data_IF_279652502153
#
_entry.id   IF_279652502153
#
_cell.length_a   1.000
_cell.length_b   1.000
_cell.length_c   1.000
_cell.angle_alpha   90.00
_cell.angle_beta   90.00
_cell.angle_gamma   90.00
#
_symmetry.space_group_name_H-M   'P 1'
#
loop_
_entity.id
_entity.type
_entity.pdbx_description
1 polymer ?
#
# COMPACT_ATOMS: atom_id res chain seq x y z
N UNK A 1 9.61 1.72 2.05
CA UNK A 1 10.50 2.09 0.33
C UNK A 1 9.09 3.62 0.44
N UNK A 2 7.94 3.11 -0.36
CA UNK A 2 7.16 4.04 -0.39
C UNK A 2 7.06 5.46 0.39
N UNK A 3 7.20 5.46 1.65
CA UNK A 3 7.66 6.65 2.87
C UNK A 3 8.83 7.30 2.16
N UNK A 4 9.66 6.85 2.21
CA UNK A 4 10.91 7.41 1.98
C UNK A 4 11.52 7.92 0.50
N UNK A 5 10.88 7.42 -0.42
CA UNK A 5 10.69 8.05 -1.66
C UNK A 5 9.58 8.68 -1.85
N UNK A 6 8.37 8.59 -1.60
CA UNK A 6 7.48 10.07 -1.45
C UNK A 6 8.16 10.90 -0.69
N UNK A 7 8.63 10.93 0.23
CA UNK A 7 9.47 12.10 1.36
C UNK A 7 10.53 12.88 0.19
N UNK A 8 11.47 12.04 -0.47
CA UNK A 8 12.55 12.60 -1.45
C UNK A 8 11.38 13.42 -2.51
N UNK A 9 10.68 12.91 -3.02
CA UNK A 9 9.68 12.98 -4.62
C UNK A 9 8.97 14.75 -3.71
N UNK A 10 8.53 14.38 -2.85
CA UNK A 10 7.41 15.48 -2.10
C UNK A 10 7.95 16.50 -1.84
N UNK A 11 9.41 16.88 -1.79
CA UNK A 11 10.73 17.90 -1.93
C UNK A 11 10.87 18.08 -2.68
N UNK A 12 11.19 17.31 -3.99
CA UNK A 12 11.72 17.41 -4.83
C UNK A 12 11.39 17.24 -6.19
N UNK A 13 10.93 18.45 -6.60
CA UNK A 13 9.73 18.41 -7.57
C UNK A 13 10.78 17.52 -9.29
N UNK A 14 12.38 17.85 -9.83
CA UNK A 14 12.70 17.06 -10.19
C UNK A 14 12.48 15.36 -10.27
N UNK A 15 12.95 14.86 -8.62
CA UNK A 15 12.49 13.59 -8.56
C UNK A 15 11.24 13.09 -8.78
N UNK A 16 9.90 13.85 -8.32
CA UNK A 16 8.73 13.60 -8.51
C UNK A 16 8.07 13.73 -9.90
N UNK A 17 9.18 14.67 -10.96
CA UNK A 17 8.83 14.51 -12.32
C UNK A 17 9.23 13.58 -12.80
N UNK A 18 10.19 12.59 -12.67
CA UNK A 18 10.56 11.48 -13.06
C UNK A 18 9.99 10.03 -12.89
N UNK A 19 9.72 10.08 -11.40
CA UNK A 19 8.82 8.84 -10.81
C UNK A 19 7.36 8.87 -10.77
N UNK A 20 7.01 10.12 -11.01
CA UNK A 20 5.49 10.49 -11.64
C UNK A 20 5.29 9.54 -12.74
N UNK A 21 5.56 9.35 -14.19
CA UNK A 21 5.12 8.37 -15.01
C UNK A 21 5.35 6.68 -14.67
N UNK A 22 6.57 6.75 -13.65
CA UNK A 22 6.54 4.91 -13.42
C UNK A 22 5.59 4.45 -12.41
N UNK A 23 5.49 5.82 -11.43
CA UNK A 23 3.86 5.86 -10.82
C UNK A 23 2.60 5.65 -11.49
N UNK A 24 2.30 6.35 -12.55
CA UNK A 24 1.43 5.94 -12.94
C UNK A 24 1.01 4.67 -13.59
N UNK A 25 2.11 4.18 -14.53
CA UNK A 25 2.80 3.43 -15.25
C UNK A 25 1.96 2.13 -14.20
N UNK A 26 2.18 1.61 -12.83
CA UNK A 26 2.38 0.78 -12.37
C UNK A 26 0.91 0.84 -11.59
N UNK A 27 0.03 2.24 -11.31
CA UNK A 27 -1.37 2.11 -11.50
C UNK A 27 -2.08 1.39 -12.15
N UNK A 28 -1.49 1.96 -13.39
CA UNK A 28 -2.51 1.68 -14.81
C UNK A 28 -2.70 0.40 -15.35
N UNK A 29 -1.57 -0.60 -14.82
CA UNK A 29 -1.39 -1.92 -15.18
C UNK A 29 -2.23 -3.10 -14.50
N UNK A 30 -2.35 -3.65 -15.51
CA UNK A 30 -3.66 -4.47 -14.85
C UNK A 30 -2.66 -5.75 -13.67
N UNK A 31 -3.37 -5.92 -12.49
CA UNK A 31 -3.01 -6.67 -11.25
C UNK A 31 -2.29 -8.15 -11.67
N UNK A 32 -3.30 -8.37 -12.64
CA UNK A 32 -3.26 -10.01 -13.18
C UNK A 32 -2.42 -10.53 -13.88
N UNK A 33 -2.07 -9.54 -14.99
CA UNK A 33 -0.88 -9.51 -15.47
C UNK A 33 0.32 -9.89 -15.32
N UNK A 34 0.52 -9.21 -14.13
CA UNK A 34 1.68 -8.65 -13.34
C UNK A 34 1.78 -9.60 -12.79
N UNK A 35 0.96 -10.46 -11.77
CA UNK A 35 0.87 -11.27 -11.05
C UNK A 35 1.58 -13.11 -12.42
N UNK A 36 0.87 -13.40 -13.21
CA UNK A 36 0.90 -14.11 -14.18
C UNK A 36 2.86 -14.04 -14.67
N UNK A 37 3.35 -12.52 -14.78
CA UNK A 37 4.61 -12.69 -15.29
C UNK A 37 5.38 -12.94 -14.04
N UNK A 38 5.11 -12.53 -13.13
CA UNK A 38 6.03 -12.78 -11.82
C UNK A 38 6.07 -14.29 -11.55
N UNK A 39 5.22 -15.37 -11.77
CA UNK A 39 5.20 -16.62 -12.18
C UNK A 39 6.51 -17.35 -12.75
N UNK A 40 6.97 -16.16 -13.64
CA UNK A 40 8.11 -16.89 -14.55
C UNK A 40 9.38 -17.00 -13.77
N UNK A 41 9.44 -15.61 -13.50
CA UNK A 41 10.97 -15.35 -12.32
C UNK A 41 11.14 -15.90 -10.74
N UNK A 42 9.93 -15.86 -10.04
CA UNK A 42 9.38 -16.56 -9.11
C UNK A 42 9.08 -17.44 -8.76
N UNK A 43 8.84 -18.08 -7.36
CA UNK A 43 8.12 -19.43 -6.69
C UNK A 43 7.04 -18.85 -6.08
N UNK A 44 6.25 -19.84 -6.15
CA UNK A 44 4.72 -19.18 -6.10
C UNK A 44 4.23 -18.62 -4.66
N UNK A 45 5.23 -18.64 -3.70
CA UNK A 45 4.94 -17.71 -2.17
C UNK A 45 5.98 -16.73 -2.49
N UNK A 46 6.59 -16.13 -3.33
CA UNK A 46 7.35 -15.33 -3.27
C UNK A 46 6.69 -14.37 -4.43
N UNK A 47 6.10 -14.95 -5.06
CA UNK A 47 5.14 -13.93 -6.06
C UNK A 47 3.76 -13.28 -5.51
N UNK A 48 2.95 -14.02 -4.12
CA UNK A 48 2.25 -12.91 -3.21
C UNK A 48 2.98 -12.04 -2.60
N UNK A 49 4.20 -12.33 -2.06
CA UNK A 49 4.56 -10.86 -1.65
C UNK A 49 5.46 -10.33 -2.87
N UNK A 50 5.66 -10.26 -3.63
CA UNK A 50 5.96 -9.11 -4.41
C UNK A 50 4.84 -8.48 -5.01
N UNK A 51 3.69 -9.06 -5.75
CA UNK A 51 2.70 -8.48 -5.75
C UNK A 51 2.01 -7.05 -5.08
N UNK A 52 2.26 -7.91 -3.42
CA UNK A 52 1.58 -6.71 -2.34
C UNK A 52 2.12 -5.70 -2.19
N UNK A 53 3.97 -5.64 -2.47
CA UNK A 53 4.89 -4.91 -2.32
C UNK A 53 4.51 -3.75 -3.04
N UNK A 54 4.23 -4.68 -4.31
CA UNK A 54 4.40 -3.47 -5.81
C UNK A 54 2.79 -2.76 -6.35
N UNK A 55 1.77 -3.35 -5.32
CA UNK A 55 0.64 -2.48 -4.59
C UNK A 55 0.50 -1.55 -4.20
N UNK A 56 1.06 -1.98 -2.77
CA UNK A 56 1.19 -1.51 -1.66
C UNK A 56 1.96 0.19 -1.93
N UNK A 57 3.51 -0.24 -2.89
CA UNK A 57 4.30 1.22 -3.31
C UNK A 57 3.86 1.97 -3.75
N UNK A 58 3.02 1.93 -4.93
CA UNK A 58 2.30 3.65 -5.32
C UNK A 58 1.64 4.04 -4.45
N UNK A 59 0.35 3.53 -3.56
CA UNK A 59 -0.28 3.73 -2.76
C UNK A 59 0.40 4.46 -1.63
N UNK A 60 1.19 4.04 -1.26
CA UNK A 60 1.99 4.84 0.46
C UNK A 60 2.85 5.60 -0.11
N UNK A 61 3.28 6.08 -1.84
CA UNK A 61 3.47 7.08 -1.97
C UNK A 61 3.09 8.40 -2.92
N UNK A 62 2.00 8.04 -3.02
CA UNK A 62 0.89 9.18 -3.46
C UNK A 62 0.35 9.84 -2.31
N UNK A 63 0.25 8.90 -0.66
CA UNK A 63 -0.01 9.34 0.07
C UNK A 63 0.71 10.66 0.48
N UNK A 64 1.99 10.04 1.04
CA UNK A 64 2.98 11.13 1.49
C UNK A 64 2.76 12.43 0.47
N UNK A 65 3.31 11.91 -0.79
CA UNK A 65 3.78 13.47 -1.84
C UNK A 65 2.19 14.09 -1.65
N UNK A 66 1.14 13.74 -0.96
CA UNK A 66 -0.29 14.49 -0.97
C UNK A 66 0.27 14.86 0.23
N UNK A 67 0.82 14.58 1.40
CA UNK A 67 0.85 14.87 2.71
C UNK A 67 1.54 16.09 2.94
N UNK A 68 2.77 15.69 2.23
CA UNK A 68 3.79 16.95 1.68
C UNK A 68 3.43 18.32 1.20
N UNK A 69 2.47 17.96 0.58
CA UNK A 69 1.97 19.20 -0.52
C UNK A 69 0.81 19.74 -0.13
N UNK A 70 -0.05 18.97 1.57
CA UNK A 70 -0.55 19.76 2.24
C UNK A 70 -0.53 20.49 3.03
N UNK A 71 0.84 21.13 3.34
CA UNK A 71 1.48 21.68 4.40
C UNK A 71 1.31 23.34 3.54
N UNK A 72 0.83 24.21 5.28
CA UNK A 72 0.34 25.45 4.85
C UNK A 72 1.98 26.04 3.91
N UNK A 73 1.81 26.63 3.01
CA UNK A 73 2.97 27.65 2.42
C UNK A 73 3.30 28.77 3.12
N UNK A 74 2.62 29.18 4.13
CA UNK A 74 2.63 30.15 5.14
C UNK A 74 3.64 29.72 6.04
N UNK A 75 3.69 28.88 6.88
CA UNK A 75 4.27 28.07 7.56
C UNK A 75 5.81 27.69 6.94
N UNK A 76 6.24 27.61 5.62
CA UNK A 76 7.29 27.22 5.03
C UNK A 76 7.60 28.52 4.67
N UNK A 77 6.71 29.83 3.94
CA UNK A 77 7.89 31.20 4.23
C UNK A 77 8.02 31.49 5.15
N UNK A 78 7.32 31.23 6.94
CA UNK A 78 7.94 32.02 7.98
C UNK A 78 8.95 31.35 8.17
N UNK A 79 9.17 29.70 8.11
CA UNK A 79 10.42 29.06 8.42
C UNK A 79 11.49 29.65 7.58
N UNK A 80 11.66 29.93 6.38
CA UNK A 80 12.61 30.68 5.54
C UNK A 80 13.15 31.85 6.11
N UNK A 81 12.20 32.65 6.47
CA UNK A 81 12.47 33.74 7.23
C UNK A 81 12.79 34.25 8.40
N UNK A 82 13.07 33.01 8.61
CA UNK A 82 13.59 33.06 10.04
C UNK A 82 14.96 31.94 10.17
N UNK A 83 15.22 31.73 8.60
CA UNK A 83 16.06 30.33 8.45
C UNK A 83 16.11 29.45 9.03
N UNK A 84 15.22 29.12 9.77
CA UNK A 84 15.41 27.45 10.03
C UNK A 84 15.83 26.66 8.92
N UNK A 85 16.94 25.49 9.70
CA UNK A 85 17.72 24.62 8.97
C UNK A 85 16.55 23.65 8.25
N UNK A 86 17.03 22.94 7.19
CA UNK A 86 16.37 21.93 6.84
C UNK A 86 15.92 20.22 7.25
N UNK A 87 16.68 20.38 8.62
CA UNK A 87 16.24 19.29 9.36
C UNK A 87 15.46 19.56 10.52
N UNK A 88 15.44 20.57 10.63
CA UNK A 88 14.35 21.24 11.48
C UNK A 88 12.74 21.32 10.74
N UNK A 89 12.81 22.01 9.36
CA UNK A 89 12.20 21.92 8.76
C UNK A 89 11.10 20.79 8.49
N UNK A 90 11.80 19.82 7.74
CA UNK A 90 11.49 18.24 8.27
C UNK A 90 11.11 17.86 9.43
N UNK A 91 11.59 17.43 10.41
CA UNK A 91 10.74 16.72 11.74
C UNK A 91 9.94 17.78 12.64
N UNK A 92 9.79 18.99 12.17
CA UNK A 92 8.73 19.64 12.89
C UNK A 92 7.43 20.12 12.01
N UNK A 93 7.97 20.24 10.75
CA UNK A 93 6.91 20.65 10.17
C UNK A 93 6.17 19.37 8.99
N UNK A 94 6.95 19.02 8.53
CA UNK A 94 6.55 17.86 7.04
C UNK A 94 6.19 16.35 8.03
N UNK A 95 7.10 15.97 8.90
CA UNK A 95 6.72 14.58 9.52
C UNK A 95 5.49 15.00 10.37
N UNK A 96 5.04 15.86 10.76
CA UNK A 96 3.75 15.54 11.78
C UNK A 96 2.72 15.34 10.87
N UNK A 97 2.93 16.46 10.03
CA UNK A 97 1.64 16.84 8.49
C UNK A 97 1.64 15.82 7.82
N UNK A 98 2.53 15.03 7.62
CA UNK A 98 2.44 13.57 6.75
C UNK A 98 2.39 12.05 7.63
N UNK A 99 2.36 12.57 8.82
CA UNK A 99 1.64 11.32 9.74
C UNK A 99 0.40 10.47 9.50
N UNK A 100 -0.72 11.79 9.43
CA UNK A 100 -1.80 11.30 9.45
C UNK A 100 -2.05 10.86 8.47
N UNK A 101 -1.72 11.07 6.69
CA UNK A 101 -1.60 10.80 5.61
C UNK A 101 -0.63 9.52 5.11
N UNK A 102 0.50 8.92 6.08
CA UNK A 102 0.71 7.73 6.38
C UNK A 102 -0.06 6.56 6.90
N UNK A 103 -0.39 7.24 7.79
CA UNK A 103 -1.78 6.24 8.34
C UNK A 103 -2.83 5.89 7.39
N UNK A 104 -3.17 7.09 7.02
CA UNK A 104 -4.37 6.74 5.78
C UNK A 104 -3.75 5.64 4.79
N UNK A 105 -2.05 5.98 4.14
CA UNK A 105 -1.96 5.42 3.08
C UNK A 105 -1.95 3.17 3.48
N UNK A 106 -1.55 3.62 4.65
CA UNK A 106 -1.15 1.89 5.16
C UNK A 106 -2.73 1.51 5.36
N UNK A 107 -3.69 2.11 6.10
CA UNK A 107 -4.92 1.44 6.05
C UNK A 107 -5.29 1.15 4.58
N UNK A 108 -5.67 2.06 3.60
CA UNK A 108 -5.41 1.30 2.36
C UNK A 108 -4.81 0.47 1.39
N UNK A 109 -3.86 0.47 1.70
CA UNK A 109 -3.00 -1.02 1.39
C UNK A 109 -2.99 -2.19 2.32
N UNK A 110 -3.53 -2.45 3.78
CA UNK A 110 -4.50 -3.15 4.33
C UNK A 110 -5.98 -3.88 3.50
N UNK A 111 -6.96 -2.76 2.76
CA UNK A 111 -7.82 -3.43 2.70
C UNK A 111 -7.58 -3.77 1.29
N UNK A 112 -6.76 -3.09 0.19
CA UNK A 112 -6.28 -3.22 -1.37
C UNK A 112 -5.44 -4.44 -1.31
N UNK A 113 -4.47 -4.43 -0.59
CA UNK A 113 -3.54 -5.57 -0.67
C UNK A 113 -3.32 -6.65 -0.06
N UNK A 114 -4.71 -6.84 1.30
CA UNK A 114 -5.16 -8.11 1.43
C UNK A 114 -6.41 -8.92 0.23
N UNK A 115 -6.44 -8.03 -0.35
CA UNK A 115 -7.51 -8.73 -1.74
C UNK A 115 -6.84 -8.91 -2.62
N UNK A 116 -5.77 -8.70 -2.93
CA UNK A 116 -4.39 -8.92 -4.10
C UNK A 116 -3.94 -9.73 -3.61
N UNK A 117 -3.30 -10.05 -2.30
CA UNK A 117 -2.36 -11.03 -2.07
C UNK A 117 -3.50 -12.42 -2.07
N UNK A 118 -4.69 -12.64 -1.87
CA UNK A 118 -5.45 -13.62 -1.93
C UNK A 118 -5.90 -13.74 -3.62
N UNK A 119 -6.04 -12.82 -4.34
CA UNK A 119 -5.81 -13.25 -5.56
C UNK A 119 -4.57 -13.82 -6.33
N UNK A 120 -3.25 -13.32 -5.69
CA UNK A 120 -2.26 -13.49 -6.03
C UNK A 120 -2.17 -15.28 -5.88
N UNK A 121 -2.80 -15.91 -4.21
CA UNK A 121 -2.59 -16.99 -3.86
C UNK A 121 -3.25 -17.86 -4.83
N UNK A 122 -4.23 -17.50 -5.22
CA UNK A 122 -5.27 -18.18 -6.30
C UNK A 122 -4.90 -18.45 -7.74
N UNK A 123 -4.08 -17.27 -7.99
CA UNK A 123 -2.75 -17.62 -9.46
C UNK A 123 -1.78 -18.41 -9.40
N UNK A 124 -0.87 -18.35 -8.13
CA UNK A 124 0.64 -18.54 -7.69
C UNK A 124 0.49 -19.96 -7.33
N UNK A 125 -0.65 -20.30 -6.47
CA UNK A 125 -0.91 -22.00 -5.53
C UNK A 125 0.37 -22.10 -5.02
N UNK A 126 0.40 -20.88 -3.94
CA UNK A 126 1.12 -21.63 -2.81
C UNK A 126 0.95 -22.58 -1.52
N UNK A 127 1.49 -23.31 -1.15
CA UNK A 127 1.55 -25.01 -0.42
C UNK A 127 0.59 -24.09 0.92
N UNK A 128 -0.50 -24.08 1.64
CA UNK A 128 -1.31 -24.20 2.28
C UNK A 128 -1.75 -22.65 2.50
N UNK A 129 -2.54 -22.10 1.32
CA UNK A 129 -2.73 -20.96 0.87
C UNK A 129 -4.66 -20.88 0.90
N UNK A 130 -4.92 -19.96 0.98
CA UNK A 130 -6.40 -19.53 1.15
C UNK A 130 -6.67 -19.47 -0.36
N UNK A 131 -6.00 -18.62 -1.09
CA UNK A 131 -6.46 -18.68 -2.44
C UNK A 131 -6.56 -20.21 -3.24
N UNK A 132 -5.50 -21.01 -2.69
CA UNK A 132 -4.78 -22.32 -2.81
C UNK A 132 -6.71 -22.87 -3.15
N UNK A 133 -7.25 -23.47 -2.16
CA UNK A 133 -8.08 -23.95 -1.73
C UNK A 133 -9.87 -23.30 -2.09
N UNK A 134 -9.54 -22.40 -2.21
CA UNK A 134 -10.70 -21.03 -3.43
C UNK A 134 -10.59 -21.85 -4.61
N UNK A 135 -9.50 -22.04 -5.47
CA UNK A 135 -8.97 -22.41 -6.22
C UNK A 135 -9.58 -23.99 -6.66
N UNK A 136 -9.12 -24.71 -5.52
CA UNK A 136 -9.59 -25.83 -5.54
C UNK A 136 -10.73 -26.62 -5.52
N UNK A 137 -11.67 -25.96 -4.67
CA UNK A 137 -13.41 -25.78 -5.21
C UNK A 137 -14.36 -25.03 -5.99
N UNK A 138 -13.05 -24.33 -7.19
CA UNK A 138 -13.57 -23.58 -8.26
C UNK A 138 -13.87 -24.69 -9.55
N UNK A 139 -12.25 -25.10 -8.94
CA UNK A 139 -11.81 -26.39 -9.86
C UNK A 139 -13.02 -27.95 -9.60
N UNK A 140 -13.41 -28.38 -8.59
CA UNK A 140 -14.36 -29.47 -8.30
C UNK A 140 -16.23 -29.10 -8.23
N UNK A 141 -16.21 -27.62 -8.68
CA UNK A 141 -17.70 -27.34 -9.18
C UNK A 141 -18.30 -26.94 -7.23
N UNK A 142 -17.26 -27.40 -6.34
CA UNK A 142 -18.37 -27.15 -5.00
C UNK A 142 -18.42 -25.67 -4.81
N UNK A 143 -19.44 -25.06 -5.31
CA UNK A 143 -19.93 -24.27 -4.80
C UNK A 143 -20.12 -23.92 -3.56
N UNK A 144 -20.41 -24.72 -2.82
CA UNK A 144 -21.00 -24.48 -0.80
C UNK A 144 -19.55 -24.35 -0.28
N UNK A 145 -18.48 -25.28 -0.76
CA UNK A 145 -16.86 -24.72 -0.52
C UNK A 145 -16.33 -23.63 -0.57
N UNK A 146 -16.41 -23.14 -2.19
CA UNK A 146 -16.40 -21.96 -2.39
C UNK A 146 -17.21 -20.53 -1.68
N UNK A 147 -18.25 -20.65 -1.56
CA UNK A 147 -18.55 -19.66 -0.85
C UNK A 147 -18.24 -19.38 1.02
N UNK A 148 -17.61 -20.90 1.52
CA UNK A 148 -17.38 -20.97 2.89
C UNK A 148 -16.31 -20.20 2.93
N UNK A 149 -15.12 -20.58 1.62
CA UNK A 149 -14.08 -20.05 1.86
C UNK A 149 -14.10 -18.75 1.84
N UNK A 150 -14.75 -17.89 0.71
CA UNK A 150 -14.81 -16.95 0.24
C UNK A 150 -15.64 -16.03 1.80
N UNK A 151 -16.58 -16.31 2.55
CA UNK A 151 -16.48 -15.97 3.85
C UNK A 151 -15.75 -16.17 4.80
N UNK A 152 -14.92 -16.92 4.96
CA UNK A 152 -13.55 -16.91 5.77
C UNK A 152 -12.85 -16.14 5.20
N UNK A 153 -12.42 -15.25 3.86
CA UNK A 153 -11.54 -14.31 3.67
C UNK A 153 -12.05 -13.20 3.80
N UNK A 154 -13.85 -12.98 3.85
CA UNK A 154 -14.13 -11.35 4.25
C UNK A 154 -14.30 -11.10 5.70
N UNK A 155 -14.41 -12.40 6.59
CA UNK A 155 -14.32 -12.10 7.83
C UNK A 155 -13.01 -11.90 8.49
N UNK A 156 -12.03 -12.26 8.07
CA UNK A 156 -10.51 -12.23 8.21
C UNK A 156 -10.32 -10.49 7.92
N UNK A 157 -10.41 -10.52 6.53
CA UNK A 157 -10.05 -9.28 6.25
C UNK A 157 -10.90 -7.92 6.68
N UNK A 158 -12.05 -8.31 7.04
CA UNK A 158 -12.95 -7.43 7.99
C UNK A 158 -12.01 -7.18 9.72
N UNK A 159 -11.84 -8.03 10.00
CA UNK A 159 -11.16 -8.18 11.64
C UNK A 159 -9.92 -7.62 11.82
N UNK A 160 -8.71 -8.00 10.21
CA UNK A 160 -7.49 -7.23 10.36
C UNK A 160 -7.88 -5.81 10.12
N UNK A 161 -8.62 -5.56 9.12
CA UNK A 161 -8.81 -4.01 8.68
C UNK A 161 -9.17 -3.19 10.59
N UNK A 162 -10.41 -3.97 10.91
CA UNK A 162 -10.72 -3.36 12.39
C UNK A 162 -9.80 -3.46 13.46
N UNK A 163 -8.76 -4.23 13.52
CA UNK A 163 -7.88 -4.55 14.55
C UNK A 163 -6.99 -3.35 14.25
N UNK A 164 -6.52 -3.25 13.36
CA UNK A 164 -5.18 -2.23 12.69
C UNK A 164 -5.61 -1.12 12.76
N UNK A 165 -6.83 -1.25 12.44
CA UNK A 165 -7.43 0.91 12.39
C UNK A 165 -7.77 0.79 14.16
N UNK A 166 -8.06 0.24 15.04
CA UNK A 166 -8.54 0.58 16.24
C UNK A 166 -6.65 0.32 17.14
N UNK A 167 -6.10 -0.18 16.62
CA UNK A 167 -4.51 -0.14 16.80
C UNK A 167 -3.91 1.10 16.50
N UNK A 168 -4.36 1.56 15.29
CA UNK A 168 -3.54 3.13 14.84
C UNK A 168 -4.54 4.20 15.94
N UNK A 169 -5.55 4.20 15.60
CA UNK A 169 -6.41 5.32 16.20
C UNK A 169 -5.81 5.34 17.63
N UNK A 170 -5.67 4.72 18.72
CA UNK A 170 -5.32 4.74 19.49
C UNK A 170 -3.91 4.93 20.24
N UNK A 171 -2.68 5.21 18.74
CA UNK A 171 -1.27 4.97 19.56
C UNK A 171 -1.03 6.38 18.36
N UNK A 172 -2.03 6.71 17.51
CA UNK A 172 -1.78 8.02 16.81
C UNK A 172 -3.02 8.78 16.67
N UNK A 173 -3.41 9.61 17.99
CA UNK A 173 -3.72 10.31 18.51
C UNK A 173 -4.57 11.13 16.98
N UNK A 174 -5.22 11.15 16.67
CA UNK A 174 -5.84 11.44 15.40
C UNK A 174 -6.77 13.04 16.47
#
# INVERSE_FOLDING_TARGET
IGIVLGVIAGLNRLVEEILDPLIITMKATPVMSIIIIALIWFTSSHVVIFTAILICFPIVYTNVIQGIKSVDKGLIQMANVYKVKGKYLLKDIYLPSIKNYIVSGILMCLGIGWKVSVASEVLSTPNYSIGLNILNSKTTLETPELFAWTIVVVILSFTFEKIFKYYLSKNCAI
#
